data_IF_116689372465
#
_entry.id   IF_116689372465
#
_cell.length_a   1.000
_cell.length_b   1.000
_cell.length_c   1.000
_cell.angle_alpha   90.00
_cell.angle_beta   90.00
_cell.angle_gamma   90.00
#
_symmetry.space_group_name_H-M   'P 1'
#
loop_
_entity.id
_entity.type
_entity.pdbx_description
1 polymer ?
#
# COMPACT_ATOMS: atom_id res chain seq x y z
N UNK A 1 -22.10 9.29 -16.78
CA UNK A 1 -21.17 8.01 -17.11
C UNK A 1 -22.28 6.94 -17.94
N UNK A 2 -21.34 6.65 -19.12
CA UNK A 2 -22.09 5.50 -19.89
C UNK A 2 -22.18 3.87 -19.16
N UNK A 3 -22.64 3.58 -19.28
CA UNK A 3 -22.64 1.96 -18.73
C UNK A 3 -21.97 0.79 -19.59
N UNK A 4 -21.06 0.30 -18.84
CA UNK A 4 -20.15 -0.57 -19.53
C UNK A 4 -20.58 -1.85 -19.23
N UNK A 5 -20.61 -2.72 -20.63
CA UNK A 5 -20.77 -4.01 -20.19
C UNK A 5 -19.41 -4.80 -20.38
N UNK A 6 -19.40 -5.67 -19.27
CA UNK A 6 -18.28 -6.42 -19.36
C UNK A 6 -18.21 -7.34 -18.74
N UNK A 7 -17.18 -8.57 -19.05
CA UNK A 7 -16.91 -10.13 -19.08
C UNK A 7 -15.39 -9.72 -18.18
N UNK A 8 -15.75 -10.39 -16.77
CA UNK A 8 -14.39 -11.26 -16.12
C UNK A 8 -14.02 -12.59 -16.42
N UNK A 9 -13.28 -12.83 -17.17
CA UNK A 9 -12.43 -14.04 -17.49
C UNK A 9 -11.76 -14.52 -16.18
N UNK A 10 -12.26 -15.03 -15.62
CA UNK A 10 -11.34 -16.03 -14.21
C UNK A 10 -11.50 -17.14 -14.58
N UNK A 11 -9.44 -18.00 -14.53
CA UNK A 11 -9.70 -19.26 -14.47
C UNK A 11 -10.35 -20.16 -13.19
N UNK A 12 -11.74 -20.75 -14.07
CA UNK A 12 -11.98 -21.97 -12.59
C UNK A 12 -11.72 -23.09 -12.75
N UNK A 13 -10.52 -23.29 -11.92
CA UNK A 13 -9.96 -24.67 -11.93
C UNK A 13 -10.82 -25.42 -11.51
N UNK A 14 -11.52 -26.37 -12.53
CA UNK A 14 -12.35 -27.54 -12.29
C UNK A 14 -11.31 -28.92 -12.14
N UNK A 15 -11.03 -28.75 -10.55
CA UNK A 15 -10.51 -30.34 -9.68
C UNK A 15 -9.21 -30.87 -11.02
N UNK A 16 -8.32 -30.68 -10.13
CA UNK A 16 -7.18 -32.32 -10.23
C UNK A 16 -6.68 -31.55 -12.03
N UNK A 17 -6.04 -31.26 -12.20
CA UNK A 17 -5.63 -31.25 -14.03
C UNK A 17 -4.29 -32.37 -13.08
N UNK A 18 -4.61 -33.59 -13.04
CA UNK A 18 -3.18 -34.86 -12.93
C UNK A 18 -2.60 -34.11 -14.12
N UNK A 19 -1.70 -33.61 -13.96
CA UNK A 19 -0.15 -33.82 -15.16
C UNK A 19 -0.10 -35.22 -15.13
N UNK A 20 -0.37 -35.79 -16.11
CA UNK A 20 0.53 -36.99 -16.70
C UNK A 20 1.83 -36.78 -17.75
N UNK A 21 2.85 -36.46 -16.40
CA UNK A 21 3.86 -36.52 -17.10
C UNK A 21 4.01 -37.85 -17.29
N UNK A 22 4.37 -38.59 -18.36
CA UNK A 22 4.80 -39.69 -19.09
C UNK A 22 5.37 -40.30 -18.06
N UNK A 23 5.19 -41.09 -17.65
CA UNK A 23 6.00 -42.20 -16.92
C UNK A 23 6.47 -43.59 -17.51
N UNK A 24 7.61 -43.14 -18.04
CA UNK A 24 8.69 -43.86 -18.21
C UNK A 24 10.13 -42.93 -18.17
N UNK A 25 10.94 -44.38 -17.57
CA UNK A 25 12.25 -44.10 -16.52
C UNK A 25 12.34 -43.67 -15.33
N UNK A 26 12.23 -44.88 -14.46
CA UNK A 26 12.88 -44.27 -13.22
C UNK A 26 14.74 -43.95 -13.51
N UNK A 27 15.07 -43.22 -13.40
CA UNK A 27 16.36 -42.84 -13.06
C UNK A 27 16.75 -42.34 -11.93
N UNK A 28 17.65 -42.95 -10.99
CA UNK A 28 17.83 -42.65 -9.72
C UNK A 28 19.35 -41.86 -9.94
N UNK A 29 18.69 -40.34 -10.07
CA UNK A 29 20.07 -39.38 -10.35
C UNK A 29 19.15 -37.31 -9.74
N UNK A 30 18.92 -37.57 -8.99
CA UNK A 30 18.63 -36.01 -8.84
C UNK A 30 18.94 -35.23 -10.18
N UNK A 31 18.07 -34.60 -10.99
CA UNK A 31 18.83 -33.80 -12.19
C UNK A 31 18.64 -32.69 -11.59
N UNK A 32 19.19 -32.03 -12.37
CA UNK A 32 19.62 -30.14 -11.65
C UNK A 32 17.95 -28.78 -11.21
N UNK A 33 17.28 -29.89 -12.51
CA UNK A 33 15.51 -29.49 -12.04
C UNK A 33 15.35 -29.84 -11.28
N UNK A 34 15.40 -31.23 -10.68
CA UNK A 34 14.85 -31.44 -9.18
C UNK A 34 15.41 -30.94 -8.40
N UNK A 35 16.91 -30.54 -7.99
CA UNK A 35 17.77 -30.37 -6.97
C UNK A 35 17.03 -28.72 -7.36
N UNK A 36 16.85 -27.95 -8.39
CA UNK A 36 16.16 -26.59 -8.29
C UNK A 36 14.89 -26.24 -7.37
N UNK A 37 14.09 -27.73 -7.80
CA UNK A 37 12.65 -27.45 -7.45
C UNK A 37 12.78 -27.90 -5.38
N UNK A 38 13.49 -28.38 -5.35
CA UNK A 38 13.83 -28.87 -3.46
C UNK A 38 14.83 -27.60 -3.04
N UNK A 39 15.16 -26.94 -3.79
CA UNK A 39 16.21 -25.32 -3.31
C UNK A 39 14.88 -24.32 -2.91
N UNK A 40 14.02 -24.25 -4.00
CA UNK A 40 13.10 -22.96 -4.54
C UNK A 40 11.80 -23.50 -3.45
N UNK A 41 11.57 -24.88 -3.00
CA UNK A 41 10.79 -25.03 -1.84
C UNK A 41 11.39 -24.99 -0.13
N UNK A 42 12.35 -25.38 -0.14
CA UNK A 42 13.06 -25.17 1.04
C UNK A 42 13.24 -23.39 1.17
N UNK A 43 13.68 -22.87 0.54
CA UNK A 43 14.09 -21.54 0.22
C UNK A 43 12.24 -20.34 1.08
N UNK A 44 11.42 -20.67 0.15
CA UNK A 44 9.83 -20.89 0.67
C UNK A 44 9.45 -20.71 1.98
N UNK A 45 10.17 -22.38 2.38
CA UNK A 45 9.52 -22.34 4.05
C UNK A 45 10.29 -21.55 4.91
N UNK A 46 11.92 -21.59 4.47
CA UNK A 46 12.46 -20.69 5.47
C UNK A 46 11.98 -19.12 5.33
N UNK A 47 11.59 -18.47 4.49
CA UNK A 47 10.96 -17.30 4.58
C UNK A 47 10.03 -16.76 4.85
N UNK A 48 9.38 -18.29 4.80
CA UNK A 48 7.72 -18.22 5.74
C UNK A 48 8.09 -18.37 7.41
N UNK A 49 8.97 -18.99 7.71
CA UNK A 49 9.63 -19.05 9.37
C UNK A 49 10.25 -18.08 9.77
N UNK A 50 10.79 -17.22 8.29
CA UNK A 50 11.88 -15.62 9.52
C UNK A 50 10.29 -14.75 9.44
N UNK A 51 9.79 -14.26 8.29
CA UNK A 51 9.09 -13.65 8.13
C UNK A 51 7.23 -13.61 8.24
N UNK A 52 7.07 -14.66 8.69
CA UNK A 52 5.64 -15.02 9.03
C UNK A 52 5.03 -16.03 7.46
N UNK A 53 3.66 -16.18 7.41
CA UNK A 53 2.70 -16.57 6.09
C UNK A 53 2.45 -15.11 5.63
N UNK A 54 2.20 -15.15 4.39
CA UNK A 54 1.25 -13.95 3.90
C UNK A 54 0.11 -14.08 4.22
N UNK A 55 -0.61 -13.23 4.84
CA UNK A 55 -1.87 -13.66 5.22
C UNK A 55 -2.52 -13.51 3.82
N UNK A 56 -3.59 -14.97 4.21
CA UNK A 56 -4.66 -15.27 2.32
C UNK A 56 -5.36 -13.36 2.38
N UNK A 57 -4.97 -12.59 1.00
CA UNK A 57 -5.85 -11.98 0.90
C UNK A 57 -7.68 -12.61 0.62
N UNK A 58 -8.43 -12.56 0.72
CA UNK A 58 -9.67 -12.83 0.82
C UNK A 58 -9.44 -12.89 -1.20
N UNK A 59 -9.32 -14.66 -1.52
CA UNK A 59 -9.31 -14.38 -2.84
C UNK A 59 -10.23 -13.73 -3.42
N UNK A 60 -9.97 -13.59 -4.61
CA UNK A 60 -11.77 -12.94 -5.53
C UNK A 60 -13.09 -13.91 -5.80
N UNK A 61 -12.64 -15.27 -4.91
CA UNK A 61 -13.97 -15.96 -4.80
C UNK A 61 -14.00 -16.11 -3.53
N UNK A 62 -14.58 -15.49 -2.55
CA UNK A 62 -15.33 -16.13 -1.48
C UNK A 62 -16.44 -15.92 -2.16
N UNK A 63 -17.51 -17.54 -1.61
CA UNK A 63 -18.08 -17.53 -2.15
C UNK A 63 -19.77 -16.35 -1.56
N UNK A 64 -19.17 -16.75 -0.19
CA UNK A 64 -20.21 -15.31 0.76
C UNK A 64 -20.12 -14.14 -0.38
N UNK A 65 -19.17 -13.70 -0.34
CA UNK A 65 -18.83 -12.34 -0.96
C UNK A 65 -19.56 -12.40 -2.46
N UNK A 66 -19.43 -13.34 -3.34
CA UNK A 66 -20.26 -13.68 -4.91
C UNK A 66 -21.55 -13.80 -4.33
N UNK A 67 -22.20 -14.11 -3.45
CA UNK A 67 -23.50 -14.38 -2.90
C UNK A 67 -24.01 -12.78 -2.66
N UNK A 68 -23.09 -12.16 -2.22
CA UNK A 68 -23.67 -10.72 -1.85
C UNK A 68 -23.53 -9.62 -3.04
N UNK A 69 -22.85 -10.01 -4.09
CA UNK A 69 -22.99 -9.47 -5.24
C UNK A 69 -24.19 -9.84 -6.13
N UNK A 70 -24.82 -10.39 -5.61
CA UNK A 70 -26.82 -10.97 -6.56
C UNK A 70 -26.35 -9.24 -6.71
N UNK A 71 -26.41 -8.29 -7.57
CA UNK A 71 -26.57 -7.49 -8.87
C UNK A 71 -27.79 -7.93 -9.85
N UNK A 72 -28.57 -7.20 -9.80
CA UNK A 72 -29.81 -6.71 -10.82
C UNK A 72 -29.02 -7.00 -12.31
N UNK A 73 -27.67 -6.88 -12.35
CA UNK A 73 -26.47 -6.26 -13.32
C UNK A 73 -25.64 -7.68 -14.30
N UNK A 74 -25.59 -8.68 -13.22
CA UNK A 74 -25.29 -9.93 -13.73
C UNK A 74 -26.18 -10.22 -15.04
N UNK A 75 -25.21 -10.24 -16.29
CA UNK A 75 -26.50 -10.38 -17.26
C UNK A 75 -26.88 -12.33 -17.74
N UNK A 76 -25.48 -13.01 -17.13
CA UNK A 76 -25.60 -14.09 -17.80
C UNK A 76 -23.96 -15.12 -16.94
N UNK A 77 -24.00 -16.31 -18.03
CA UNK A 77 -22.92 -16.79 -18.08
C UNK A 77 -22.52 -17.12 -19.17
N UNK A 78 -20.80 -17.32 -19.24
CA UNK A 78 -20.49 -17.20 -20.52
C UNK A 78 -19.27 -18.90 -20.17
N UNK A 79 -19.89 -20.27 -21.53
CA UNK A 79 -18.56 -20.92 -21.80
C UNK A 79 -17.64 -20.82 -22.46
N UNK A 80 -16.13 -20.76 -21.51
CA UNK A 80 -15.18 -20.40 -22.24
C UNK A 80 -14.37 -22.30 -21.62
N UNK A 81 -13.70 -21.82 -23.12
CA UNK A 81 -12.36 -23.19 -23.23
C UNK A 81 -11.26 -22.67 -23.53
N UNK A 82 -9.89 -23.03 -22.67
CA UNK A 82 -8.50 -22.38 -22.61
C UNK A 82 -7.88 -23.29 -22.53
N UNK A 83 -7.11 -23.48 -23.89
CA UNK A 83 -5.84 -24.08 -24.20
C UNK A 83 -4.70 -23.86 -24.15
N UNK A 84 -3.84 -24.31 -23.35
CA UNK A 84 -2.50 -23.91 -23.32
C UNK A 84 -0.92 -24.41 -23.65
N UNK A 85 -0.50 -23.93 -24.51
CA UNK A 85 0.97 -24.69 -25.11
C UNK A 85 2.03 -24.07 -24.77
N UNK A 86 2.80 -24.22 -23.99
CA UNK A 86 4.22 -23.45 -23.57
C UNK A 86 3.54 -22.67 -22.71
N UNK A 87 4.26 -21.49 -23.34
CA UNK A 87 4.27 -20.16 -23.05
C UNK A 87 3.07 -19.03 -23.77
N UNK A 88 2.18 -19.78 -24.48
CA UNK A 88 0.62 -19.57 -24.81
C UNK A 88 -0.58 -19.98 -24.36
N UNK A 89 -1.33 -19.24 -24.43
CA UNK A 89 -3.02 -19.68 -24.40
C UNK A 89 -3.99 -19.27 -25.50
N UNK A 90 -4.58 -20.15 -26.14
CA UNK A 90 -5.56 -20.21 -26.94
C UNK A 90 -6.92 -19.89 -26.13
N UNK A 91 -8.07 -19.00 -25.78
CA UNK A 91 -9.44 -19.14 -25.06
C UNK A 91 -10.26 -19.10 -26.07
N UNK A 92 -10.54 -19.96 -26.49
CA UNK A 92 -11.93 -20.01 -27.27
C UNK A 92 -12.97 -20.06 -26.66
N UNK A 93 -14.33 -18.95 -26.85
CA UNK A 93 -15.57 -18.68 -25.96
C UNK A 93 -16.47 -19.46 -27.08
N UNK A 94 -17.50 -20.44 -26.61
CA UNK A 94 -18.06 -21.78 -27.02
C UNK A 94 -19.55 -21.19 -27.08
N UNK A 95 -19.68 -19.91 -26.47
CA UNK A 95 -21.12 -18.93 -26.59
C UNK A 95 -20.97 -18.18 -27.49
N UNK A 96 -21.96 -17.83 -28.76
CA UNK A 96 -21.90 -17.06 -29.44
C UNK A 96 -21.88 -15.65 -28.49
N UNK A 97 -20.25 -14.76 -28.95
CA UNK A 97 -20.22 -13.39 -28.31
C UNK A 97 -20.90 -12.59 -29.08
N UNK A 98 -21.57 -12.51 -30.29
CA UNK A 98 -21.36 -11.33 -31.18
C UNK A 98 -23.32 -11.04 -30.32
N UNK A 99 -23.62 -11.99 -29.91
CA UNK A 99 -25.04 -11.26 -29.25
C UNK A 99 -25.13 -10.63 -27.82
N UNK A 100 -23.40 -10.66 -27.41
CA UNK A 100 -23.68 -10.33 -25.91
C UNK A 100 -23.45 -8.59 -26.13
N UNK A 101 -22.80 -8.09 -27.48
CA UNK A 101 -21.94 -6.33 -27.59
C UNK A 101 -21.43 -5.91 -26.64
N UNK A 102 -20.29 -6.65 -26.04
CA UNK A 102 -19.06 -6.39 -25.40
C UNK A 102 -18.64 -5.27 -25.17
N UNK A 103 -18.40 -4.37 -24.26
CA UNK A 103 -17.82 -3.23 -24.43
C UNK A 103 -16.06 -3.58 -23.53
N UNK A 104 -16.45 -4.36 -23.15
CA UNK A 104 -14.63 -4.55 -22.71
C UNK A 104 -14.55 -6.28 -21.95
N UNK A 105 -13.38 -7.12 -22.88
CA UNK A 105 -12.88 -8.20 -21.36
C UNK A 105 -11.98 -7.65 -20.53
N UNK A 106 -12.27 -8.25 -19.31
CA UNK A 106 -11.21 -8.15 -18.55
C UNK A 106 -10.61 -9.89 -18.03
N UNK A 107 -9.35 -9.94 -18.65
CA UNK A 107 -8.30 -11.60 -18.21
C UNK A 107 -8.15 -11.10 -17.05
N UNK A 108 -8.23 -11.99 -15.81
CA UNK A 108 -7.90 -12.49 -14.69
C UNK A 108 -6.88 -13.54 -14.28
N UNK A 109 -6.50 -14.06 -15.85
CA UNK A 109 -6.11 -15.27 -15.46
C UNK A 109 -4.06 -15.49 -15.83
N UNK A 110 -3.35 -15.74 -15.32
CA UNK A 110 -1.93 -15.70 -15.27
C UNK A 110 -1.94 -17.42 -16.30
N UNK A 111 -1.88 -17.41 -17.28
CA UNK A 111 -1.95 -18.84 -17.83
C UNK A 111 -0.93 -18.69 -19.36
N UNK A 112 -0.77 -17.79 -19.55
CA UNK A 112 0.23 -17.47 -20.84
C UNK A 112 0.27 -16.38 -21.52
N UNK A 113 0.72 -16.28 -22.19
CA UNK A 113 0.20 -15.24 -23.29
C UNK A 113 -1.05 -15.18 -24.60
N UNK A 114 -1.93 -14.61 -24.13
CA UNK A 114 -3.18 -15.32 -24.87
C UNK A 114 -2.64 -14.81 -26.78
N UNK A 115 -3.30 -15.60 -27.48
CA UNK A 115 -3.63 -15.72 -28.92
C UNK A 115 -5.03 -16.02 -29.28
N UNK A 116 -5.01 -15.85 -30.67
CA UNK A 116 -6.58 -15.91 -31.11
C UNK A 116 -7.47 -14.86 -31.56
N UNK A 117 -8.83 -15.04 -31.89
CA UNK A 117 -9.76 -14.77 -32.01
C UNK A 117 -9.77 -13.48 -31.41
N UNK A 118 -10.08 -14.06 -29.81
CA UNK A 118 -10.83 -13.17 -28.96
C UNK A 118 -10.00 -11.61 -28.89
N UNK A 119 -8.69 -11.64 -29.14
CA UNK A 119 -8.09 -10.72 -29.17
C UNK A 119 -8.53 -9.22 -30.10
N UNK A 120 -9.61 -9.36 -31.38
CA UNK A 120 -9.99 -8.65 -32.00
C UNK A 120 -11.85 -8.74 -32.27
N UNK A 121 -12.20 -9.93 -32.12
CA UNK A 121 -13.58 -9.73 -32.18
C UNK A 121 -14.79 -9.90 -30.86
N UNK A 122 -13.77 -9.92 -29.68
CA UNK A 122 -14.13 -10.59 -28.55
C UNK A 122 -15.05 -9.08 -27.93
N UNK A 123 -14.40 -8.19 -28.07
CA UNK A 123 -15.00 -6.58 -27.44
C UNK A 123 -14.80 -5.53 -28.57
N UNK A 124 -15.45 -4.41 -28.23
CA UNK A 124 -15.20 -3.04 -28.97
C UNK A 124 -13.77 -2.72 -27.99
N UNK A 125 -13.18 -2.73 -27.06
CA UNK A 125 -12.32 -2.09 -26.56
C UNK A 125 -11.53 -2.95 -26.26
N UNK A 126 -11.66 -4.59 -26.83
CA UNK A 126 -10.74 -5.31 -26.76
C UNK A 126 -10.53 -6.16 -24.94
N UNK A 127 -9.06 -6.90 -24.85
CA UNK A 127 -9.01 -7.39 -24.01
C UNK A 127 -7.81 -6.81 -22.99
N UNK A 128 -8.58 -6.10 -21.64
CA UNK A 128 -8.16 -5.91 -20.74
C UNK A 128 -7.25 -6.75 -19.97
N UNK A 129 -5.45 -6.70 -19.72
CA UNK A 129 -4.81 -7.39 -18.66
C UNK A 129 -4.09 -6.87 -18.11
N UNK A 130 -3.42 -7.43 -17.16
CA UNK A 130 -2.73 -7.49 -15.97
C UNK A 130 -1.17 -7.91 -16.32
N UNK A 131 -0.26 -7.14 -16.04
CA UNK A 131 1.18 -7.75 -15.97
C UNK A 131 1.12 -7.41 -14.21
N UNK A 132 1.82 -8.39 -13.42
CA UNK A 132 2.47 -8.36 -12.32
C UNK A 132 3.68 -7.72 -11.86
N UNK A 133 3.61 -6.59 -12.63
CA UNK A 133 5.14 -5.77 -12.66
C UNK A 133 5.11 -4.47 -12.87
N UNK A 134 6.17 -3.41 -12.10
CA UNK A 134 6.06 -2.33 -13.10
C UNK A 134 7.01 -2.50 -14.61
N UNK A 135 6.41 -2.30 -15.47
CA UNK A 135 7.30 -2.30 -16.90
C UNK A 135 8.29 -2.01 -17.52
N UNK A 136 8.74 -0.62 -16.34
CA UNK A 136 9.65 0.00 -16.67
C UNK A 136 10.95 -0.70 -15.76
N UNK A 137 10.46 -1.38 -14.84
CA UNK A 137 11.94 -1.74 -14.12
C UNK A 137 12.07 -3.49 -14.10
N UNK A 138 11.05 -4.10 -14.27
CA UNK A 138 10.81 -5.37 -13.97
C UNK A 138 9.74 -5.92 -14.61
N UNK A 139 10.35 -6.99 -15.73
CA UNK A 139 9.54 -7.86 -16.38
C UNK A 139 9.50 -9.09 -16.34
N UNK A 140 8.71 -10.01 -16.79
CA UNK A 140 8.67 -11.42 -16.92
C UNK A 140 8.61 -12.00 -15.19
N UNK A 141 9.24 -13.17 -14.69
CA UNK A 141 8.61 -13.07 -13.42
C UNK A 141 9.74 -13.83 -12.88
N UNK A 142 9.17 -14.69 -11.58
CA UNK A 142 8.63 -14.69 -10.56
C UNK A 142 7.76 -13.52 -10.02
N UNK A 143 6.44 -13.14 -10.05
CA UNK A 143 6.11 -11.72 -9.35
C UNK A 143 6.47 -12.09 -7.76
N UNK A 144 7.38 -11.03 -7.31
CA UNK A 144 7.35 -10.43 -5.99
C UNK A 144 8.66 -10.44 -5.72
N UNK A 145 9.68 -11.39 -6.18
CA UNK A 145 11.09 -12.22 -6.33
C UNK A 145 12.16 -11.08 -5.97
N UNK A 146 12.34 -10.85 -7.84
CA UNK A 146 13.30 -10.00 -8.39
C UNK A 146 13.27 -8.28 -7.55
N UNK A 147 11.90 -7.82 -7.57
CA UNK A 147 11.75 -6.75 -6.75
C UNK A 147 12.22 -6.68 -5.73
N UNK A 148 12.16 -7.67 -4.50
CA UNK A 148 12.56 -7.90 -3.66
C UNK A 148 14.39 -8.05 -3.20
N UNK A 149 14.90 -9.17 -4.13
CA UNK A 149 16.34 -9.33 -4.73
C UNK A 149 16.96 -7.79 -5.58
N UNK A 150 16.63 -7.56 -5.71
CA UNK A 150 17.48 -5.95 -6.40
C UNK A 150 16.82 -4.96 -5.68
N UNK A 151 16.19 -4.89 -4.60
CA UNK A 151 15.31 -3.99 -3.51
C UNK A 151 14.90 -2.97 -4.26
N UNK A 152 14.45 -2.84 -5.70
CA UNK A 152 13.55 -2.00 -6.34
C UNK A 152 11.62 -2.33 -6.42
N UNK A 153 11.25 -0.94 -6.62
CA UNK A 153 9.75 -1.22 -6.36
C UNK A 153 9.26 -2.46 -7.29
N UNK A 154 7.71 -2.92 -6.56
CA UNK A 154 6.78 -3.56 -7.29
C UNK A 154 5.89 -2.68 -7.73
N UNK A 155 5.14 -3.39 -8.87
CA UNK A 155 3.74 -2.96 -9.71
C UNK A 155 3.37 -3.48 -10.52
N UNK A 156 2.08 -2.96 -10.95
CA UNK A 156 1.01 -3.43 -11.86
C UNK A 156 1.17 -2.98 -13.12
N UNK A 157 0.83 -3.36 -14.18
CA UNK A 157 1.14 -2.64 -15.59
C UNK A 157 -0.51 -3.00 -16.01
N UNK A 158 -1.41 -2.25 -16.34
CA UNK A 158 -2.47 -1.96 -16.93
C UNK A 158 -2.94 -2.33 -18.43
N UNK A 159 -2.80 -3.32 -19.39
CA UNK A 159 -2.89 -2.86 -20.88
C UNK A 159 -4.05 -3.95 -21.51
N UNK A 160 -4.28 -2.79 -22.47
CA UNK A 160 -5.14 -3.74 -23.75
C UNK A 160 -4.15 -4.58 -24.59
N UNK A 161 -4.63 -5.99 -24.72
CA UNK A 161 -3.61 -6.90 -25.56
C UNK A 161 -3.81 -6.50 -26.90
N UNK A 162 -2.78 -6.37 -27.41
CA UNK A 162 -2.64 -6.62 -29.06
C UNK A 162 -1.86 -7.66 -29.81
N UNK A 163 -1.68 -8.00 -31.06
CA UNK A 163 -0.93 -8.91 -31.47
C UNK A 163 0.60 -9.14 -31.62
N UNK A 164 1.13 -7.82 -30.91
CA UNK A 164 2.43 -7.94 -30.51
C UNK A 164 2.72 -8.85 -29.41
N UNK A 165 4.11 -9.59 -29.37
CA UNK A 165 4.52 -9.83 -28.06
C UNK A 165 4.99 -8.48 -27.16
N UNK A 166 4.27 -8.38 -25.77
CA UNK A 166 4.71 -7.22 -25.05
C UNK A 166 4.40 -6.13 -26.11
N UNK A 167 3.64 -6.03 -27.11
CA UNK A 167 3.22 -4.59 -27.28
C UNK A 167 1.37 -3.64 -26.84
N UNK A 168 0.83 -4.59 -25.87
CA UNK A 168 0.08 -4.08 -25.55
C UNK A 168 -0.01 -2.44 -24.66
N UNK A 169 -1.27 -1.54 -25.40
CA UNK A 169 -1.79 -0.12 -25.00
C UNK A 169 -1.85 -0.61 -23.76
N UNK A 170 -0.52 0.50 -23.17
CA UNK A 170 -0.68 0.86 -21.42
C UNK A 170 -1.67 1.44 -20.99
N UNK A 171 -2.64 0.93 -20.18
CA UNK A 171 -3.74 1.70 -19.99
C UNK A 171 -3.42 2.76 -18.64
N UNK A 172 -2.77 1.78 -17.80
CA UNK A 172 -2.13 2.77 -16.08
C UNK A 172 -1.50 1.69 -15.86
N UNK A 173 -0.23 2.03 -15.06
CA UNK A 173 0.94 1.53 -14.53
C UNK A 173 0.67 2.19 -13.08
N UNK A 174 1.29 1.19 -12.16
CA UNK A 174 1.13 1.76 -10.89
C UNK A 174 2.46 1.22 -9.89
N UNK A 175 2.74 1.62 -9.32
CA UNK A 175 3.75 1.28 -8.11
C UNK A 175 3.66 1.21 -7.05
N UNK A 176 4.08 -0.51 -6.42
CA UNK A 176 3.69 -0.30 -5.28
C UNK A 176 5.27 -0.81 -4.26
N UNK A 177 5.11 -0.36 -2.72
CA UNK A 177 6.31 -0.73 -1.94
C UNK A 177 6.75 -1.95 -2.03
N UNK A 178 7.69 -2.49 -2.32
CA UNK A 178 8.30 -4.07 -2.11
C UNK A 178 8.11 -4.50 -0.72
N UNK A 179 7.89 -5.93 -0.60
CA UNK A 179 7.63 -6.25 0.79
C UNK A 179 8.71 -6.58 1.26
N UNK A 180 9.24 -7.39 2.72
CA UNK A 180 10.80 -7.96 3.14
C UNK A 180 10.94 -9.19 2.30
N UNK A 181 10.28 -9.54 1.96
CA UNK A 181 10.23 -11.08 1.89
C UNK A 181 9.24 -11.33 0.38
N UNK A 182 10.08 -12.18 -0.93
CA UNK A 182 8.98 -12.95 -1.80
C UNK A 182 8.36 -13.23 -1.98
N UNK A 183 7.59 -13.65 -0.99
CA UNK A 183 5.65 -14.54 -0.47
C UNK A 183 5.16 -13.40 -0.25
N UNK A 184 5.65 -12.34 0.53
CA UNK A 184 5.07 -11.42 1.44
C UNK A 184 4.66 -10.08 0.36
N UNK A 185 5.86 -9.89 -0.83
CA UNK A 185 5.44 -9.13 -1.82
C UNK A 185 4.74 -9.74 -2.90
N UNK A 186 4.87 -10.66 -3.64
CA UNK A 186 3.81 -11.36 -4.01
C UNK A 186 2.32 -11.17 -3.57
N UNK A 187 2.17 -11.33 -1.99
CA UNK A 187 0.66 -11.16 -1.85
C UNK A 187 0.16 -9.73 -1.78
N UNK A 188 0.93 -8.68 -1.53
CA UNK A 188 0.49 -7.35 -1.48
C UNK A 188 0.73 -7.23 -3.04
N UNK A 189 1.24 -7.36 -4.11
CA UNK A 189 1.00 -7.56 -5.50
C UNK A 189 -0.30 -7.77 -6.09
N UNK A 190 -0.44 -8.94 -5.64
CA UNK A 190 -1.89 -9.56 -5.60
C UNK A 190 -3.17 -8.59 -5.22
N UNK A 191 -2.24 -8.31 -3.57
CA UNK A 191 -4.00 -7.93 -3.11
C UNK A 191 -3.86 -5.97 -3.53
N UNK A 192 -3.68 -5.57 -4.83
CA UNK A 192 -3.65 -4.16 -5.24
C UNK A 192 -4.19 -4.79 -6.11
N UNK A 193 -4.05 -5.98 -6.73
CA UNK A 193 -5.50 -5.98 -8.36
C UNK A 193 -6.58 -5.25 -9.08
N UNK A 194 -7.64 -5.93 -7.44
CA UNK A 194 -8.45 -5.07 -8.20
C UNK A 194 -8.60 -3.65 -8.17
N UNK A 195 -7.68 -3.26 -6.95
CA UNK A 195 -7.78 -1.50 -7.53
C UNK A 195 -8.01 -1.19 -8.76
N UNK A 196 -6.20 -1.47 -9.09
CA UNK A 196 -5.81 -1.74 -10.38
C UNK A 196 -6.89 -1.38 -11.43
N UNK A 197 -7.46 -2.62 -11.96
CA UNK A 197 -8.99 -3.04 -12.49
C UNK A 197 -9.85 -1.54 -12.64
N UNK A 198 -10.08 -1.43 -11.21
CA UNK A 198 -11.09 0.10 -11.27
C UNK A 198 -10.38 1.22 -11.63
N UNK A 199 -9.41 1.05 -10.97
CA UNK A 199 -8.64 2.45 -11.99
C UNK A 199 -8.20 2.65 -13.89
N UNK A 200 -8.13 1.23 -14.43
CA UNK A 200 -8.33 1.11 -15.51
C UNK A 200 -9.28 0.96 -16.80
N UNK A 201 -10.32 0.30 -16.26
CA UNK A 201 -11.80 0.30 -16.33
C UNK A 201 -12.20 1.89 -16.58
N UNK A 202 -12.06 2.96 -15.45
CA UNK A 202 -12.51 3.88 -15.56
C UNK A 202 -11.82 5.15 -16.21
N UNK A 203 -10.07 4.59 -16.46
CA UNK A 203 -9.67 5.74 -17.10
C UNK A 203 -10.54 5.04 -18.96
N UNK A 204 -10.58 3.74 -19.01
CA UNK A 204 -10.84 3.60 -20.74
C UNK A 204 -12.95 4.33 -20.41
N UNK A 205 -13.76 4.19 -19.59
CA UNK A 205 -14.60 4.52 -19.70
C UNK A 205 -14.79 5.73 -20.08
N UNK A 206 -13.13 6.74 -19.59
CA UNK A 206 -13.69 8.29 -19.68
C UNK A 206 -12.57 8.46 -21.05
N UNK A 207 -12.44 7.41 -22.00
CA UNK A 207 -11.41 7.08 -22.79
C UNK A 207 -10.38 8.26 -22.60
N UNK A 208 -9.84 8.48 -21.40
CA UNK A 208 -8.66 9.25 -21.30
C UNK A 208 -7.01 8.21 -22.13
N UNK A 209 -6.35 9.39 -23.08
CA UNK A 209 -5.34 8.83 -23.56
C UNK A 209 -4.80 7.55 -22.65
N UNK A 210 -3.74 6.57 -23.40
CA UNK A 210 -2.87 5.65 -23.00
C UNK A 210 -1.39 6.49 -22.41
N UNK A 211 -1.21 5.62 -21.59
CA UNK A 211 0.64 5.94 -20.86
C UNK A 211 1.41 6.03 -21.68
N UNK A 212 2.30 6.86 -22.51
CA UNK A 212 3.18 6.89 -23.31
C UNK A 212 4.77 6.20 -22.47
N UNK A 213 4.97 4.90 -23.24
CA UNK A 213 6.18 4.57 -22.23
C UNK A 213 7.45 4.27 -23.41
N UNK A 214 8.70 4.52 -23.13
CA UNK A 214 9.44 4.17 -23.58
C UNK A 214 9.60 2.81 -23.48
N UNK A 215 9.67 2.23 -25.21
CA UNK A 215 10.04 1.31 -25.10
C UNK A 215 11.16 0.29 -24.72
N UNK A 216 10.97 -0.88 -24.26
CA UNK A 216 11.43 -1.58 -23.57
C UNK A 216 12.61 -1.90 -23.38
N UNK A 217 13.60 -1.05 -22.74
CA UNK A 217 15.06 -1.10 -22.22
C UNK A 217 15.61 -2.12 -20.99
N UNK A 218 14.98 -2.89 -20.74
CA UNK A 218 15.06 -4.17 -19.78
C UNK A 218 15.42 -5.49 -20.26
N UNK A 219 15.79 -6.27 -19.75
CA UNK A 219 16.02 -7.90 -19.70
C UNK A 219 14.86 -8.45 -19.02
N UNK A 220 14.45 -9.51 -19.86
CA UNK A 220 12.79 -10.27 -19.47
C UNK A 220 13.36 -11.24 -18.41
N UNK A 221 13.01 -10.43 -16.91
CA UNK A 221 13.48 -11.48 -15.89
C UNK A 221 13.03 -12.84 -16.05
N UNK A 222 13.35 -14.17 -15.77
CA UNK A 222 13.20 -15.48 -15.47
C UNK A 222 13.80 -16.68 -14.16
N UNK A 223 12.59 -17.51 -14.14
CA UNK A 223 13.27 -17.91 -12.92
C UNK A 223 14.64 -18.00 -12.28
N UNK A 224 14.49 -17.79 -10.72
CA UNK A 224 16.13 -17.46 -10.47
C UNK A 224 16.57 -18.94 -10.33
N UNK A 225 17.92 -18.46 -10.28
CA UNK A 225 18.84 -19.41 -10.33
C UNK A 225 19.07 -19.79 -8.70
N UNK A 226 19.74 -20.89 -8.59
CA UNK A 226 19.70 -22.08 -7.35
C UNK A 226 20.74 -20.37 -6.01
N UNK A 227 21.67 -20.09 -7.20
CA UNK A 227 22.85 -19.34 -6.16
C UNK A 227 22.20 -17.78 -5.86
N UNK A 228 21.16 -17.33 -6.85
CA UNK A 228 20.48 -16.14 -6.34
C UNK A 228 19.25 -16.60 -5.33
N UNK A 229 18.91 -17.79 -4.95
CA UNK A 229 17.32 -17.99 -4.38
C UNK A 229 18.34 -17.89 -2.84
N UNK A 230 19.75 -18.86 -2.82
CA UNK A 230 20.59 -19.20 -1.46
C UNK A 230 21.24 -17.58 -1.11
N UNK A 231 21.55 -16.66 -1.78
CA UNK A 231 21.72 -15.24 -1.89
C UNK A 231 20.98 -14.52 -0.96
N UNK A 232 19.65 -14.51 -1.27
CA UNK A 232 18.25 -13.22 -1.19
C UNK A 232 18.12 -14.12 0.19
N UNK A 233 17.81 -15.98 0.24
CA UNK A 233 17.68 -15.98 1.90
C UNK A 233 18.53 -15.86 2.72
N UNK A 234 20.31 -15.91 2.30
CA UNK A 234 21.26 -15.46 3.21
C UNK A 234 21.18 -13.98 3.60
N UNK A 235 20.94 -13.21 2.89
CA UNK A 235 20.85 -11.56 3.17
C UNK A 235 19.53 -11.37 3.92
N UNK A 236 18.22 -12.57 3.81
CA UNK A 236 17.01 -11.85 4.91
C UNK A 236 17.36 -12.84 6.04
N UNK A 237 17.98 -13.88 6.29
CA UNK A 237 18.38 -14.36 7.94
C UNK A 237 19.10 -13.59 7.94
N UNK A 238 20.47 -12.49 7.81
CA UNK A 238 21.32 -11.18 8.20
C UNK A 238 20.35 -10.46 8.82
N UNK A 239 18.89 -9.66 8.02
CA UNK A 239 18.21 -8.68 8.00
C UNK A 239 17.54 -9.38 9.80
N UNK A 240 17.27 -10.43 9.54
CA UNK A 240 16.35 -11.02 10.97
C UNK A 240 16.98 -11.01 11.85
N UNK A 241 18.27 -11.38 11.84
CA UNK A 241 18.78 -11.73 12.91
C UNK A 241 19.65 -10.46 13.91
N UNK A 242 19.89 -9.42 12.98
CA UNK A 242 20.18 -7.82 13.05
C UNK A 242 18.65 -7.18 14.10
N UNK A 243 17.48 -7.10 13.57
CA UNK A 243 16.31 -7.20 14.24
C UNK A 243 16.50 -7.57 15.20
N UNK A 244 16.59 -8.60 15.54
CA UNK A 244 16.24 -9.76 16.96
C UNK A 244 17.48 -9.37 17.61
N UNK A 245 18.89 -9.17 17.28
CA UNK A 245 20.04 -8.60 18.06
C UNK A 245 19.49 -6.83 18.76
N UNK A 246 18.59 -6.11 18.21
CA UNK A 246 18.62 -5.07 18.57
C UNK A 246 17.36 -5.03 19.30
N UNK A 247 16.53 -5.74 18.97
CA UNK A 247 15.38 -5.97 20.38
C UNK A 247 15.91 -6.46 21.89
N UNK A 248 17.21 -7.33 21.54
CA UNK A 248 17.46 -8.05 23.15
C UNK A 248 18.12 -6.74 23.41
N UNK A 249 18.87 -6.08 22.99
CA UNK A 249 19.75 -5.08 22.88
C UNK A 249 19.07 -3.78 23.59
N UNK A 250 18.04 -4.13 23.16
CA UNK A 250 17.12 -2.32 23.75
C UNK A 250 16.70 -2.55 24.71
N UNK A 251 16.22 -4.03 25.24
CA UNK A 251 15.28 -5.23 26.27
C UNK A 251 16.79 -4.79 26.86
N UNK A 252 17.88 -5.48 27.31
CA UNK A 252 18.75 -5.64 28.05
C UNK A 252 19.18 -4.05 28.54
N UNK A 253 19.34 -2.89 27.76
CA UNK A 253 19.62 -1.73 27.87
C UNK A 253 17.90 -0.90 28.61
N UNK A 254 16.67 -1.60 28.87
CA UNK A 254 15.73 -0.67 29.53
C UNK A 254 16.18 -0.83 31.14
N UNK A 255 15.59 0.89 31.43
CA UNK A 255 16.04 1.74 32.72
C UNK A 255 17.19 1.74 33.00
N UNK A 256 18.36 1.54 31.75
CA UNK A 256 19.51 2.19 32.36
C UNK A 256 19.59 4.09 31.67
N UNK A 257 20.45 4.54 32.36
CA UNK A 257 20.61 6.21 31.33
C UNK A 257 21.07 5.99 29.80
N UNK A 258 21.25 4.94 29.21
CA UNK A 258 21.70 4.67 27.65
C UNK A 258 20.11 4.54 27.23
N UNK A 259 19.21 3.95 27.83
CA UNK A 259 17.54 3.71 27.61
C UNK A 259 16.88 5.06 27.19
N UNK A 260 17.48 5.94 27.55
CA UNK A 260 16.76 7.59 27.19
C UNK A 260 17.24 7.76 26.09
N UNK A 261 18.66 7.09 25.17
CA UNK A 261 18.81 7.62 24.39
C UNK A 261 18.18 6.51 23.32
N UNK A 262 17.51 5.97 23.48
CA UNK A 262 17.20 4.67 22.47
C UNK A 262 15.28 4.91 22.69
N UNK A 263 14.88 6.27 22.95
CA UNK A 263 13.52 6.08 23.26
C UNK A 263 13.46 7.67 22.26
N UNK A 264 12.22 7.45 21.32
CA UNK A 264 12.09 8.24 20.20
C UNK A 264 11.69 9.77 21.00
N UNK A 265 11.92 10.67 20.44
CA UNK A 265 12.45 12.26 20.80
C UNK A 265 12.08 13.12 19.47
N UNK A 266 11.52 14.21 20.46
CA UNK A 266 11.21 15.16 19.11
C UNK A 266 12.04 16.07 19.62
N UNK A 267 13.26 17.00 18.48
CA UNK A 267 14.39 17.80 18.44
C UNK A 267 13.66 19.43 17.86
N UNK A 268 13.86 19.93 18.37
CA UNK A 268 13.92 21.87 17.70
C UNK A 268 15.07 22.08 17.17
N UNK A 269 15.37 23.02 16.18
CA UNK A 269 16.31 23.75 16.02
C UNK A 269 16.59 24.81 14.94
N UNK A 270 17.28 25.86 15.32
CA UNK A 270 17.08 27.13 14.73
C UNK A 270 17.66 27.57 13.81
N UNK A 271 18.80 26.10 13.28
CA UNK A 271 19.97 26.54 12.67
C UNK A 271 19.24 26.49 11.19
N UNK A 272 20.02 27.12 10.46
CA UNK A 272 18.76 27.46 9.20
C UNK A 272 19.67 26.15 7.76
N UNK A 273 20.88 25.78 8.36
CA UNK A 273 21.51 24.60 7.61
C UNK A 273 21.03 23.15 7.84
N UNK A 274 20.32 23.21 8.98
CA UNK A 274 19.44 21.58 9.29
C UNK A 274 20.63 20.66 10.08
N UNK A 275 22.17 21.34 10.55
CA UNK A 275 22.94 20.74 10.76
C UNK A 275 22.44 19.70 12.09
N UNK A 276 22.61 18.45 12.29
CA UNK A 276 22.50 18.02 13.81
C UNK A 276 23.65 18.61 14.99
N UNK A 277 23.72 19.97 14.67
CA UNK A 277 24.31 20.55 16.13
C UNK A 277 23.53 21.26 16.92
N UNK A 278 23.43 21.92 18.20
CA UNK A 278 22.74 22.32 19.07
C UNK A 278 21.25 22.22 18.74
N UNK A 279 20.47 20.84 18.90
CA UNK A 279 19.42 20.67 18.61
C UNK A 279 18.60 20.55 20.15
N UNK A 280 17.84 21.24 20.39
CA UNK A 280 17.46 21.31 21.60
C UNK A 280 16.09 20.52 21.94
N UNK A 281 16.24 19.53 22.93
CA UNK A 281 15.21 18.45 22.86
C UNK A 281 13.76 18.85 23.46
N UNK A 282 12.59 18.84 22.76
CA UNK A 282 11.30 19.53 23.24
C UNK A 282 10.75 19.09 24.67
N UNK A 283 11.09 17.91 25.00
CA UNK A 283 11.11 17.42 26.03
C UNK A 283 12.18 16.22 26.79
N UNK A 284 12.90 17.16 27.43
CA UNK A 284 13.93 16.50 28.07
C UNK A 284 14.00 16.50 29.80
N UNK A 285 14.95 15.12 30.28
CA UNK A 285 14.91 15.22 31.55
C UNK A 285 13.55 14.46 32.30
N UNK A 286 13.26 14.83 33.36
CA UNK A 286 12.20 14.09 34.45
C UNK A 286 10.86 14.74 33.74
N UNK A 287 10.49 15.29 32.43
CA UNK A 287 9.38 15.87 32.14
C UNK A 287 8.74 14.62 31.52
N UNK A 288 8.97 13.68 31.01
CA UNK A 288 8.33 12.26 30.35
C UNK A 288 8.49 11.27 31.90
N UNK A 289 7.54 10.76 32.07
CA UNK A 289 7.55 9.26 32.76
C UNK A 289 8.38 8.04 32.14
N UNK A 290 9.21 8.10 32.58
CA UNK A 290 10.19 6.67 32.13
C UNK A 290 9.25 5.74 31.35
N UNK A 291 10.30 5.64 30.26
CA UNK A 291 10.07 4.96 29.06
C UNK A 291 8.83 5.40 27.95
N UNK A 292 7.96 6.99 28.67
CA UNK A 292 7.45 7.53 27.28
C UNK A 292 8.05 8.14 26.23
N UNK A 293 7.01 8.21 25.20
CA UNK A 293 7.87 9.10 24.03
C UNK A 293 7.20 10.04 23.06
N UNK A 294 7.73 10.94 22.68
CA UNK A 294 7.01 11.63 21.57
C UNK A 294 7.34 11.79 20.17
N UNK A 295 6.50 11.59 19.48
CA UNK A 295 6.66 11.68 17.47
C UNK A 295 5.92 12.33 17.12
N UNK A 296 5.88 12.79 15.51
CA UNK A 296 4.96 13.38 14.69
C UNK A 296 4.92 14.65 15.26
N UNK A 297 6.03 15.95 15.42
CA UNK A 297 5.59 16.95 15.54
C UNK A 297 5.26 18.00 14.33
N UNK A 298 4.17 18.77 15.13
CA UNK A 298 3.41 19.67 14.10
C UNK A 298 3.41 21.14 15.06
N UNK A 299 3.98 22.04 14.62
CA UNK A 299 3.84 23.65 14.85
C UNK A 299 2.70 24.47 14.22
N UNK A 300 2.10 25.25 15.29
CA UNK A 300 0.90 25.96 14.75
C UNK A 300 0.93 27.30 15.79
N UNK A 301 0.02 28.30 15.12
CA UNK A 301 0.13 29.55 15.59
C UNK A 301 -1.44 29.31 16.05
N UNK A 302 -2.01 29.81 17.42
CA UNK A 302 -3.08 30.01 17.51
C UNK A 302 -3.26 31.08 18.83
N UNK A 303 -4.41 32.24 17.91
CA UNK A 303 -4.44 33.81 18.73
C UNK A 303 -3.46 34.32 19.31
N UNK A 304 -2.51 34.14 18.36
CA UNK A 304 -0.72 35.01 18.54
C UNK A 304 0.25 34.60 19.60
N UNK A 305 -0.28 32.88 20.20
CA UNK A 305 0.61 32.04 20.92
C UNK A 305 1.17 30.85 19.91
N UNK A 306 2.13 30.31 20.13
CA UNK A 306 2.88 29.60 19.32
C UNK A 306 3.00 27.70 20.15
N UNK A 307 2.74 26.92 19.70
CA UNK A 307 2.45 25.58 19.74
C UNK A 307 2.75 24.35 19.09
N UNK A 308 3.36 23.49 19.93
CA UNK A 308 3.81 22.60 19.59
C UNK A 308 3.29 21.15 19.55
N UNK A 309 2.20 20.36 18.95
CA UNK A 309 1.40 19.52 18.80
C UNK A 309 2.09 18.17 18.75
N UNK A 310 2.38 17.05 19.05
CA UNK A 310 3.01 16.25 19.12
C UNK A 310 2.01 14.48 19.39
N UNK A 311 2.66 13.47 19.04
CA UNK A 311 1.69 12.02 19.73
C UNK A 311 2.50 12.00 20.82
N UNK A 312 2.09 11.82 21.91
CA UNK A 312 2.46 11.14 23.32
C UNK A 312 2.27 9.61 23.62
N UNK A 313 3.25 8.93 23.09
CA UNK A 313 2.94 7.47 23.73
C UNK A 313 3.26 7.47 25.07
N UNK A 314 2.28 7.16 25.64
CA UNK A 314 2.08 6.41 27.38
C UNK A 314 2.62 4.85 27.92
N UNK A 315 3.50 4.79 27.87
CA UNK A 315 4.13 3.19 28.59
C UNK A 315 2.77 2.99 28.72
N UNK A 316 2.54 3.44 30.47
CA UNK A 316 1.54 2.67 31.07
C UNK A 316 0.39 2.05 30.59
N UNK A 317 -0.33 2.40 29.22
CA UNK A 317 -1.49 2.80 28.93
C UNK A 317 -1.02 1.83 27.44
N UNK A 318 0.26 1.91 26.83
CA UNK A 318 0.44 1.50 25.58
C UNK A 318 -0.41 1.89 24.66
N UNK A 319 -0.24 3.15 24.65
CA UNK A 319 -1.67 3.81 23.30
C UNK A 319 -0.96 5.23 23.36
N UNK A 320 -0.77 5.90 22.27
CA UNK A 320 -1.05 7.51 21.93
C UNK A 320 -1.86 7.91 21.97
N UNK A 321 -1.10 9.59 22.16
CA UNK A 321 -2.93 10.57 22.47
C UNK A 321 -2.20 11.47 22.05
N UNK A 322 -2.80 12.74 22.27
CA UNK A 322 -2.42 13.95 21.33
C UNK A 322 -2.05 14.80 22.33
N UNK A 323 -0.80 15.10 22.75
CA UNK A 323 0.10 16.34 23.55
C UNK A 323 0.04 17.68 22.89
N UNK A 324 0.39 18.87 23.91
CA UNK A 324 0.95 19.94 22.76
C UNK A 324 1.70 20.54 24.08
N UNK A 325 2.69 21.50 23.87
CA UNK A 325 3.27 22.54 24.82
C UNK A 325 3.53 23.99 23.95
N UNK A 326 3.63 24.69 24.42
CA UNK A 326 3.86 26.30 24.85
C UNK A 326 5.54 26.51 23.78
N UNK A 327 5.68 26.88 23.16
CA UNK A 327 7.11 27.55 22.67
C UNK A 327 7.09 28.82 22.85
N UNK A 328 7.69 29.17 24.66
CA UNK A 328 7.53 30.25 25.22
C UNK A 328 8.65 31.32 24.77
N UNK A 329 9.70 30.60 23.99
CA UNK A 329 11.01 31.56 23.23
C UNK A 329 11.21 30.79 21.90
N UNK A 330 10.76 31.40 20.46
CA UNK A 330 10.87 30.75 19.25
C UNK A 330 12.55 30.80 18.98
N UNK A 331 13.37 32.01 19.15
CA UNK A 331 14.77 32.61 19.04
C UNK A 331 15.20 31.36 20.05
N UNK A 332 15.13 30.85 21.11
CA UNK A 332 15.75 30.23 22.29
C UNK A 332 15.42 28.71 22.24
N UNK A 333 14.20 28.28 21.43
CA UNK A 333 13.38 27.29 21.76
C UNK A 333 13.08 26.47 22.98
N UNK A 334 12.89 27.49 23.85
CA UNK A 334 12.08 27.18 25.00
C UNK A 334 10.75 26.64 25.08
N UNK A 335 10.43 25.16 25.85
CA UNK A 335 9.32 24.34 25.77
C UNK A 335 8.59 24.40 26.95
N UNK A 336 7.43 25.21 27.49
CA UNK A 336 6.92 24.72 28.48
C UNK A 336 6.29 23.22 28.93
N UNK A 337 5.35 23.14 29.74
CA UNK A 337 5.36 21.14 30.25
C UNK A 337 4.32 20.96 29.04
N UNK A 338 4.49 19.37 28.87
CA UNK A 338 3.87 18.89 27.80
C UNK A 338 2.32 18.65 28.51
N UNK A 339 1.81 18.93 28.06
CA UNK A 339 0.15 18.50 28.26
C UNK A 339 -0.44 18.06 27.52
N UNK A 340 -1.67 16.65 27.56
CA UNK A 340 -2.57 16.23 26.67
C UNK A 340 -3.62 17.08 26.25
N UNK A 341 -3.65 17.20 24.81
CA UNK A 341 -4.44 18.15 23.82
C UNK A 341 -5.51 17.38 23.85
N UNK A 342 -5.68 15.92 22.82
CA UNK A 342 -6.52 15.35 22.96
C UNK A 342 -6.30 13.65 22.94
N UNK A 343 -7.18 13.29 24.34
CA UNK A 343 -7.08 11.71 24.52
C UNK A 343 -8.20 11.30 24.07
N UNK A 344 -8.26 9.42 24.11
CA UNK A 344 -9.04 8.92 23.34
C UNK A 344 -9.27 7.20 24.03
N UNK A 345 -9.99 6.59 24.35
CA UNK A 345 -9.69 5.08 24.98
C UNK A 345 -9.00 4.55 24.11
N UNK A 346 -8.08 4.87 22.62
CA UNK A 346 -8.21 4.27 21.30
C UNK A 346 -6.43 5.09 21.05
N UNK A 347 -5.80 4.43 20.49
CA UNK A 347 -4.46 5.38 19.85
C UNK A 347 -4.44 6.06 19.00
N UNK A 348 -3.85 7.34 18.63
CA UNK A 348 -4.01 8.74 18.60
C UNK A 348 -2.70 9.05 18.17
N UNK A 349 -2.47 9.23 17.00
CA UNK A 349 -1.22 9.86 15.94
C UNK A 349 -0.94 10.89 15.54
N UNK A 350 0.21 11.03 14.73
CA UNK A 350 0.06 12.19 13.61
C UNK A 350 -0.53 13.27 13.54
N UNK A 351 -0.80 14.04 14.86
CA UNK A 351 -1.46 15.23 14.62
C UNK A 351 -1.34 16.71 13.65
N UNK A 352 -1.91 16.21 12.33
CA UNK A 352 -1.89 17.09 11.06
C UNK A 352 -2.74 18.48 12.01
N UNK A 353 -1.08 19.59 11.57
CA UNK A 353 -2.42 20.75 11.70
C UNK A 353 -2.28 21.86 10.78
N UNK A 354 -3.06 22.72 10.52
CA UNK A 354 -3.34 23.84 9.44
C UNK A 354 -4.18 24.98 9.93
N UNK A 355 -4.19 25.84 9.54
CA UNK A 355 -4.59 26.88 9.06
C UNK A 355 -5.93 27.33 8.47
N UNK A 356 -6.83 28.17 8.78
CA UNK A 356 -7.95 28.00 7.67
C UNK A 356 -8.97 29.42 8.28
N UNK A 357 -8.93 30.84 7.08
CA UNK A 357 -9.76 31.56 7.58
C UNK A 357 -9.41 32.19 8.87
N UNK A 358 -8.30 31.96 9.31
CA UNK A 358 -7.87 32.61 10.97
C UNK A 358 -8.41 31.77 11.95
N UNK A 359 -8.45 30.44 11.79
CA UNK A 359 -8.98 29.54 12.90
C UNK A 359 -7.89 28.23 12.75
N UNK A 360 -7.36 28.13 13.73
CA UNK A 360 -6.63 26.74 13.48
C UNK A 360 -6.98 25.42 13.90
N UNK A 361 -6.58 24.52 13.26
CA UNK A 361 -7.28 22.97 13.35
C UNK A 361 -6.38 21.97 13.92
N UNK A 362 -6.63 20.81 14.23
CA UNK A 362 -6.01 19.79 14.05
C UNK A 362 -6.72 18.64 13.63
N UNK A 363 -5.87 17.41 13.02
CA UNK A 363 -6.92 16.06 12.10
C UNK A 363 -5.59 14.91 12.77
N UNK A 364 -5.93 14.18 13.99
CA UNK A 364 -5.42 13.37 14.21
C UNK A 364 -5.71 11.92 13.38
N UNK A 365 -4.71 10.97 13.29
CA UNK A 365 -4.85 9.39 13.00
C UNK A 365 -5.54 9.24 14.23
N UNK A 366 -6.30 8.23 14.07
CA UNK A 366 -6.87 7.63 14.27
C UNK A 366 -7.66 5.67 14.47
N UNK A 367 -7.18 5.14 15.49
CA UNK A 367 -6.91 3.74 14.51
C UNK A 367 -8.67 3.54 14.61
N UNK A 368 -9.62 3.49 15.52
CA UNK A 368 -11.00 2.67 14.91
C UNK A 368 -11.93 3.76 14.84
N UNK A 369 -11.68 4.79 14.81
CA UNK A 369 -13.02 6.11 15.40
C UNK A 369 -13.48 6.74 13.57
N UNK A 370 -12.50 6.72 12.67
CA UNK A 370 -12.52 7.47 11.60
C UNK A 370 -11.79 8.42 11.45
N UNK A 371 -11.73 9.61 11.12
CA UNK A 371 -10.81 10.59 11.08
C UNK A 371 -12.10 12.26 11.32
N UNK A 372 -11.52 12.80 12.50
CA UNK A 372 -12.06 13.93 12.71
C UNK A 372 -11.19 14.73 12.67
N UNK A 373 -11.81 16.36 12.50
CA UNK A 373 -11.91 17.43 12.62
C UNK A 373 -11.59 18.03 13.89
N UNK A 374 -10.83 18.39 14.51
CA UNK A 374 -10.66 19.60 16.26
C UNK A 374 -10.12 21.50 15.70
N UNK A 375 -11.23 21.92 16.29
CA UNK A 375 -10.47 23.13 16.50
C UNK A 375 -9.96 23.40 17.49
N UNK A 376 -8.91 24.45 17.38
CA UNK A 376 -7.91 25.06 18.03
C UNK A 376 -8.36 26.51 18.98
N UNK A 377 -8.16 26.60 20.60
CA UNK A 377 -8.11 27.74 20.66
C UNK A 377 -7.68 27.72 21.85
N UNK A 378 -7.38 29.14 22.55
CA UNK A 378 -6.53 29.32 23.84
C UNK A 378 -7.71 29.68 25.30
N UNK A 379 -7.44 28.78 25.84
CA UNK A 379 -8.65 28.25 27.03
C UNK A 379 -8.19 29.28 27.98
N UNK A 380 -9.25 29.53 28.91
CA UNK A 380 -8.96 30.97 30.20
C UNK A 380 -7.76 30.86 30.77
N UNK A 381 -6.84 29.33 31.15
CA UNK A 381 -5.75 29.11 31.22
C UNK A 381 -4.55 28.82 30.95
N UNK A 382 -4.81 29.75 29.41
CA UNK A 382 -3.63 30.36 28.42
C UNK A 382 -3.55 28.61 27.96
N UNK A 383 -3.94 27.96 28.11
CA UNK A 383 -3.44 26.23 27.40
C UNK A 383 -4.37 26.17 26.29
N UNK A 384 -3.90 25.42 25.41
CA UNK A 384 -4.27 25.07 24.20
C UNK A 384 -5.50 23.97 24.31
N UNK A 385 -6.15 24.15 23.70
CA UNK A 385 -7.92 23.22 24.04
C UNK A 385 -8.07 23.10 22.51
N UNK A 386 -8.76 21.74 22.84
CA UNK A 386 -8.87 21.18 21.26
C UNK A 386 -10.93 20.53 21.42
N UNK A 387 -11.27 21.37 20.49
CA UNK A 387 -12.77 21.14 20.11
C UNK A 387 -13.13 20.13 19.39
N UNK A 388 -14.11 19.12 19.36
CA UNK A 388 -14.53 18.57 18.18
C UNK A 388 -15.56 19.12 17.37
N UNK A 389 -14.88 19.10 15.98
CA UNK A 389 -16.03 20.04 14.79
C UNK A 389 -16.68 19.66 14.31
N UNK A 390 -16.14 18.24 14.05
CA UNK A 390 -16.55 17.26 13.03
C UNK A 390 -16.17 16.20 12.59
N UNK A 391 -17.46 14.85 12.43
CA UNK A 391 -15.77 14.12 11.58
C UNK A 391 -15.81 14.14 9.63
N UNK A 392 -14.72 13.60 9.62
CA UNK A 392 -14.70 13.69 8.15
C UNK A 392 -14.75 11.79 7.39
N UNK A 393 -14.40 11.35 8.02
CA UNK A 393 -13.94 9.99 7.77
C UNK A 393 -14.86 8.95 8.30
N UNK A 394 -15.43 7.79 8.62
CA UNK A 394 -15.57 6.93 9.06
C UNK A 394 -14.45 5.53 8.47
N UNK A 395 -14.66 4.39 9.51
CA UNK A 395 -13.48 3.50 9.58
C UNK A 395 -11.98 3.97 9.95
N UNK A 396 -10.50 2.75 9.30
CA UNK A 396 -9.65 2.34 10.19
C UNK A 396 -8.70 3.31 9.28
N UNK A 397 -8.23 4.45 9.33
CA UNK A 397 -7.07 5.40 8.43
C UNK A 397 -6.30 5.74 9.30
N UNK A 398 -5.22 6.25 8.83
CA UNK A 398 -3.87 6.30 8.84
C UNK A 398 -3.23 7.10 8.09
N UNK A 399 -2.29 7.78 8.75
CA UNK A 399 -1.52 9.40 8.61
C UNK A 399 -2.04 10.37 7.61
N UNK A 400 -3.23 11.04 7.85
CA UNK A 400 -4.25 11.94 7.04
C UNK A 400 -3.27 13.29 7.01
N UNK A 401 -3.16 13.61 5.79
CA UNK A 401 -2.16 14.79 5.21
C UNK A 401 -3.02 15.48 4.20
N UNK A 402 -2.81 17.08 4.82
CA UNK A 402 -4.04 17.84 3.91
C UNK A 402 -3.10 18.60 3.11
N UNK A 403 -3.36 18.95 1.67
CA UNK A 403 -2.88 19.69 0.83
C UNK A 403 -4.00 20.94 0.25
N UNK A 404 -3.61 21.66 0.17
CA UNK A 404 -4.80 23.23 -0.82
C UNK A 404 -4.03 23.50 -2.11
N UNK A 405 -4.77 23.00 -3.08
CA UNK A 405 -4.35 23.56 -4.49
C UNK A 405 -5.55 24.34 -5.07
N UNK A 406 -5.61 25.43 -5.51
CA UNK A 406 -6.36 26.28 -6.60
C UNK A 406 -7.45 25.53 -6.24
N UNK A 407 -7.76 26.49 -4.33
CA UNK A 407 -8.71 26.25 -3.75
C UNK A 407 -9.54 24.73 -3.59
N UNK A 408 -9.13 24.13 -3.62
CA UNK A 408 -9.17 22.49 -3.83
C UNK A 408 -8.01 22.07 -2.58
N UNK A 409 -9.50 21.29 -1.04
CA UNK A 409 -8.33 20.90 -0.28
C UNK A 409 -8.35 19.08 -0.54
N UNK A 410 -7.19 18.59 -0.70
CA UNK A 410 -6.87 17.23 -0.91
C UNK A 410 -5.92 16.63 0.41
N UNK A 411 -7.28 15.44 0.57
CA UNK A 411 -6.61 14.86 1.98
C UNK A 411 -6.62 13.59 1.22
N UNK A 412 -5.34 12.83 2.09
CA UNK A 412 -4.34 11.74 1.35
C UNK A 412 -4.61 11.45 2.65
N UNK A 413 -5.28 10.22 2.89
CA UNK A 413 -4.83 8.86 3.92
C UNK A 413 -4.50 7.35 3.21
N UNK A 414 -4.28 6.54 4.16
CA UNK A 414 -3.96 5.08 4.21
C UNK A 414 -4.92 4.06 4.91
N UNK A 415 -5.44 2.94 4.22
CA UNK A 415 -6.25 1.72 4.68
C UNK A 415 -5.58 1.34 6.07
N UNK A 416 -5.69 1.67 6.91
CA UNK A 416 -5.02 1.22 8.31
C UNK A 416 -4.73 -0.37 7.97
N UNK A 417 -5.63 -1.17 7.60
CA UNK A 417 -5.88 -3.34 7.36
C UNK A 417 -4.48 -3.13 6.55
N UNK A 418 -4.23 -2.52 5.13
CA UNK A 418 -3.22 -2.19 4.07
C UNK A 418 -2.73 -1.05 3.93
N UNK A 419 -1.42 -0.78 4.72
CA UNK A 419 -0.66 0.42 4.57
C UNK A 419 -0.06 0.72 3.24
N UNK A 420 -0.13 -0.33 2.26
CA UNK A 420 -0.15 0.31 0.85
C UNK A 420 -0.48 0.81 -0.28
N UNK A 421 -2.34 1.25 0.21
CA UNK A 421 -3.34 1.67 -0.61
C UNK A 421 -3.39 3.31 0.16
N UNK A 422 -2.93 4.24 -0.45
CA UNK A 422 -3.42 5.35 -0.05
C UNK A 422 -4.39 6.04 -0.96
N UNK A 423 -5.52 6.81 -0.34
CA UNK A 423 -6.73 7.45 -1.05
C UNK A 423 -6.59 8.68 -1.02
N UNK A 424 -6.90 8.86 -2.08
CA UNK A 424 -7.10 10.85 -2.04
C UNK A 424 -8.89 10.94 -1.38
N UNK A 425 -9.13 11.82 -0.98
CA UNK A 425 -10.49 12.75 -0.85
C UNK A 425 -10.15 14.50 -1.49
N UNK A 426 -11.22 14.56 -1.89
CA UNK A 426 -11.16 15.93 -2.33
C UNK A 426 -12.78 16.39 -1.58
N UNK A 427 -11.99 18.01 -1.11
CA UNK A 427 -13.31 19.14 -0.70
C UNK A 427 -12.98 20.41 -1.17
N UNK A 428 -14.14 21.24 -1.51
CA UNK A 428 -13.69 22.67 -1.75
C UNK A 428 -12.90 23.30 -0.54
N UNK A 429 -13.68 22.92 0.81
CA UNK A 429 -12.99 23.27 1.87
C UNK A 429 -13.42 22.78 2.89
N UNK A 430 -12.27 21.72 3.73
CA UNK A 430 -12.48 20.48 4.55
C UNK A 430 -13.28 21.15 5.60
N UNK A 431 -13.09 22.08 6.00
CA UNK A 431 -14.00 22.80 7.18
C UNK A 431 -15.09 23.37 7.35
N UNK A 432 -15.84 23.31 6.19
CA UNK A 432 -17.20 23.21 5.87
C UNK A 432 -17.44 22.34 4.79
N UNK A 433 -17.38 21.98 3.76
CA UNK A 433 -17.73 21.27 2.41
C UNK A 433 -17.39 19.74 3.41
N UNK A 434 -18.02 18.41 2.44
CA UNK A 434 -18.01 16.94 2.52
C UNK A 434 -16.93 16.61 1.73
N UNK A 435 -15.81 15.75 2.45
CA UNK A 435 -15.31 15.18 1.50
C UNK A 435 -15.60 14.14 0.41
N UNK A 436 -15.07 14.18 -0.55
CA UNK A 436 -15.66 12.95 -1.78
C UNK A 436 -14.04 12.19 -2.36
N UNK A 437 -14.51 10.85 -2.20
CA UNK A 437 -13.39 10.20 -2.54
C UNK A 437 -12.94 10.00 -4.31
N UNK A 438 -11.35 10.18 -4.47
CA UNK A 438 -11.00 10.00 -5.79
C UNK A 438 -10.89 8.40 -6.13
N UNK A 439 -10.84 8.63 -7.33
CA UNK A 439 -10.72 7.10 -8.17
C UNK A 439 -8.89 6.61 -7.38
N UNK A 440 -8.91 5.61 -7.62
CA UNK A 440 -7.14 4.91 -6.74
C UNK A 440 -6.00 5.78 -7.56
N UNK A 441 -5.43 6.20 -6.59
CA UNK A 441 -4.44 7.04 -6.92
C UNK A 441 -3.32 5.94 -6.64
N UNK A 442 -2.12 5.02 -7.55
CA UNK A 442 -1.30 4.73 -6.94
C UNK A 442 -0.06 5.52 -6.41
N UNK A 443 0.67 4.97 -5.67
CA UNK A 443 2.29 5.99 -5.50
C UNK A 443 2.93 6.04 -6.69
N UNK A 444 2.32 7.12 -7.71
CA UNK A 444 3.46 8.24 -9.27
C UNK A 444 3.41 9.39 -8.40
N UNK A 445 4.94 9.39 -7.65
CA UNK A 445 5.42 11.00 -8.19
C UNK A 445 5.98 11.11 -9.07
#
# INVERSE_FOLDING_TARGET
MSELTLIIIQHVSTSRAQVHADQSVRATGLTIDSLGRVVKKACSVFEMVLYGRARDHPTVCDPERLARLKSDKLRGHINLSQRRENFWSDTEVTSDLSQLELDLLVRCSGLGIERGPLLNEGSKRGILSLHHGYNDLNRGGPVGYWEVHYREPSGITAQILNRELDGGTIISQHMIRSAQAPHLNRSRIYGHTGQVIEHAVGKIAQEEAPVETDLYFKDILKEPKVAQRIQLNARLVSAYTQQLSGRIIRKALRGSRLHRYLIWNVFASTNPKRRFQNWTPVCAGDRLVRDDWIADPFAITVEGKHFLICEHWVMAHTKGQIAACEITDLERLTFGPLNPLITNKKHLSYPYTFERSGHAFVIPENQSDGISLYRLSVGAGEQLEADHDRSLLSGYWVDPSLIRLDDTDYLFVSEGNSSSVLRLFTSADITQSPLTEQPYVSHRN
#
